data_IF_653316787869
#
_entry.id   IF_653316787869
#
_cell.length_a   1.000
_cell.length_b   1.000
_cell.length_c   1.000
_cell.angle_alpha   90.00
_cell.angle_beta   90.00
_cell.angle_gamma   90.00
#
_symmetry.space_group_name_H-M   'P 1'
#
loop_
_entity.id
_entity.type
_entity.pdbx_description
1 polymer ?
#
# COMPACT_ATOMS: atom_id res chain seq x y z
N UNK A 1 14.47 29.13 11.78
CA UNK A 1 14.14 28.99 10.46
C UNK A 1 13.08 28.52 10.23
N UNK A 2 12.49 28.94 8.54
CA UNK A 2 11.05 29.07 8.30
C UNK A 2 10.98 27.06 7.33
N UNK A 3 10.10 26.71 8.22
CA UNK A 3 9.81 25.32 7.20
C UNK A 3 9.88 25.83 6.03
N UNK A 4 10.21 25.40 4.76
CA UNK A 4 10.35 25.50 3.23
C UNK A 4 8.93 24.49 3.18
N UNK A 5 7.92 25.24 2.84
CA UNK A 5 6.58 24.77 2.80
C UNK A 5 6.75 24.25 1.21
N UNK A 6 7.46 22.78 0.86
CA UNK A 6 7.14 22.66 -0.70
C UNK A 6 6.10 22.83 -1.32
N UNK A 7 5.76 23.81 -2.02
CA UNK A 7 4.61 23.86 -2.79
C UNK A 7 3.99 22.44 -3.69
N UNK A 8 3.11 22.35 -3.43
CA UNK A 8 2.24 21.16 -4.14
C UNK A 8 1.35 21.97 -5.02
N UNK A 9 1.28 21.86 -6.47
CA UNK A 9 0.55 21.86 -7.90
C UNK A 9 -0.10 21.13 -8.04
N UNK A 10 -1.65 21.05 -7.11
CA UNK A 10 -2.72 20.56 -7.64
C UNK A 10 -2.73 19.80 -9.43
N UNK A 11 -2.44 18.84 -9.36
CA UNK A 11 -3.37 18.38 -10.61
C UNK A 11 -4.36 18.16 -10.66
N UNK A 12 -5.15 18.26 -11.99
CA UNK A 12 -6.74 18.67 -11.81
C UNK A 12 -7.59 17.71 -11.33
N UNK A 13 -7.98 17.82 -10.46
CA UNK A 13 -8.97 17.79 -9.17
C UNK A 13 -10.28 15.71 -9.34
N UNK A 14 -9.83 16.31 -11.01
CA UNK A 14 -10.66 14.89 -11.01
C UNK A 14 -9.35 13.99 -12.33
N UNK A 15 -8.24 13.46 -11.54
CA UNK A 15 -7.73 12.41 -12.00
C UNK A 15 -8.24 11.41 -10.83
N UNK A 16 -9.64 11.02 -11.77
CA UNK A 16 -9.75 9.61 -11.94
C UNK A 16 -8.37 9.30 -12.81
N UNK A 17 -7.47 7.82 -12.30
CA UNK A 17 -7.35 7.08 -13.64
C UNK A 17 -8.12 5.92 -13.70
N UNK A 18 -8.86 7.05 -13.90
CA UNK A 18 -9.91 6.16 -15.33
C UNK A 18 -8.68 6.03 -16.63
N UNK A 19 -7.73 5.09 -16.35
CA UNK A 19 -7.30 4.76 -17.80
C UNK A 19 -8.59 4.07 -18.28
N UNK A 20 -8.52 4.30 -19.74
CA UNK A 20 -9.35 3.65 -20.40
C UNK A 20 -9.77 1.89 -20.69
N UNK A 21 -8.59 2.12 -19.91
CA UNK A 21 -8.70 0.78 -19.61
C UNK A 21 -7.80 0.21 -18.41
N UNK A 22 -8.70 0.03 -16.78
CA UNK A 22 -8.00 0.05 -15.58
C UNK A 22 -7.16 -1.38 -15.81
N UNK A 23 -5.91 -1.62 -14.81
CA UNK A 23 -4.98 -2.53 -15.04
C UNK A 23 -5.79 -3.75 -14.98
N UNK A 24 -5.58 -4.58 -15.73
CA UNK A 24 -5.43 -6.23 -15.44
C UNK A 24 -4.86 -7.04 -15.39
N UNK A 25 -5.44 -7.90 -13.91
CA UNK A 25 -4.40 -8.78 -13.22
C UNK A 25 -4.37 -10.06 -13.95
N UNK A 26 -5.20 -10.17 -14.90
CA UNK A 26 -5.31 -11.65 -15.66
C UNK A 26 -3.92 -11.78 -16.42
N UNK A 27 -3.52 -13.08 -16.77
CA UNK A 27 -2.52 -13.52 -17.72
C UNK A 27 -1.36 -13.36 -16.54
N UNK A 28 -1.42 -13.03 -15.73
CA UNK A 28 -0.27 -12.69 -14.33
C UNK A 28 0.22 -11.66 -14.76
N UNK A 29 -0.08 -10.38 -15.32
CA UNK A 29 0.47 -8.95 -15.66
C UNK A 29 0.45 -8.28 -14.50
N UNK A 30 1.50 -7.91 -14.24
CA UNK A 30 1.33 -7.30 -12.93
C UNK A 30 1.56 -5.28 -13.13
N UNK A 31 1.01 -5.23 -12.51
CA UNK A 31 0.91 -3.41 -12.95
C UNK A 31 2.15 -2.38 -11.78
N UNK A 32 3.85 -3.06 -12.63
CA UNK A 32 4.80 -2.37 -12.14
C UNK A 32 5.06 -1.38 -13.05
N UNK A 33 5.27 -0.05 -12.80
CA UNK A 33 5.62 0.82 -13.79
C UNK A 33 7.00 0.90 -14.65
N UNK A 34 6.85 0.97 -15.84
CA UNK A 34 8.45 0.67 -17.03
C UNK A 34 8.92 1.87 -17.30
N UNK A 35 7.98 3.01 -17.28
CA UNK A 35 8.92 4.33 -17.67
C UNK A 35 9.96 4.82 -16.86
N UNK A 36 9.69 4.24 -15.34
CA UNK A 36 10.80 4.48 -14.53
C UNK A 36 11.06 3.21 -13.51
N UNK A 37 12.66 2.88 -13.11
CA UNK A 37 12.92 1.70 -12.45
C UNK A 37 12.28 1.75 -11.22
N UNK A 38 10.95 0.75 -10.38
CA UNK A 38 10.69 1.05 -9.21
C UNK A 38 11.22 0.07 -8.13
N UNK A 39 11.15 -0.01 -6.92
CA UNK A 39 11.77 -0.46 -5.67
C UNK A 39 10.69 -1.59 -5.38
N UNK A 40 10.96 -2.84 -6.11
CA UNK A 40 9.95 -3.99 -5.99
C UNK A 40 10.30 -3.59 -4.17
N UNK A 41 11.76 -4.34 -3.99
CA UNK A 41 11.43 -4.97 -2.37
C UNK A 41 10.83 -4.20 -1.33
N UNK A 42 10.84 -3.03 -1.56
CA UNK A 42 10.29 -2.01 -0.87
C UNK A 42 8.53 -2.19 -0.81
N UNK A 43 7.68 -2.28 -1.79
CA UNK A 43 6.13 -2.82 -2.09
C UNK A 43 6.23 -3.93 -1.21
N UNK A 44 6.98 -5.09 -1.90
CA UNK A 44 6.85 -6.39 -1.25
C UNK A 44 6.85 -6.45 0.79
N UNK A 45 8.04 -6.27 0.87
CA UNK A 45 8.20 -6.03 2.31
C UNK A 45 6.94 -4.93 3.32
N UNK A 46 6.81 -4.08 3.28
CA UNK A 46 5.56 -3.02 3.82
C UNK A 46 4.60 -3.68 3.50
N UNK A 47 3.77 -4.25 2.16
CA UNK A 47 3.03 -5.27 2.15
C UNK A 47 2.61 -6.34 3.23
N UNK A 48 3.93 -6.34 3.58
CA UNK A 48 3.83 -8.06 4.39
C UNK A 48 3.82 -7.53 6.22
N UNK A 49 4.38 -6.31 5.91
CA UNK A 49 4.46 -6.12 7.13
C UNK A 49 2.98 -5.44 7.57
N UNK A 50 2.54 -4.99 6.54
CA UNK A 50 1.27 -4.67 6.82
C UNK A 50 0.28 -5.96 7.66
N UNK A 51 -0.24 -6.83 6.42
CA UNK A 51 -0.57 -7.96 6.35
C UNK A 51 -0.04 -8.99 7.96
N UNK A 52 1.28 -8.59 8.31
CA UNK A 52 1.44 -8.81 10.10
C UNK A 52 0.52 -8.11 10.85
N UNK A 53 -0.08 -6.78 10.81
CA UNK A 53 -0.66 -5.88 11.88
C UNK A 53 0.38 -5.41 12.33
N UNK A 54 2.03 -4.90 11.77
CA UNK A 54 2.84 -4.47 12.45
C UNK A 54 3.28 -3.04 12.16
N UNK A 55 3.46 -2.49 13.32
CA UNK A 55 3.75 -0.71 13.26
C UNK A 55 4.73 -0.55 13.90
N UNK A 56 5.78 -1.22 13.80
CA UNK A 56 7.12 -1.11 14.02
C UNK A 56 8.34 -0.67 13.01
N UNK A 57 8.29 0.58 12.49
CA UNK A 57 9.19 0.94 11.60
C UNK A 57 10.85 0.10 11.28
N UNK A 58 10.74 -0.17 12.33
CA UNK A 58 12.69 -0.61 12.75
C UNK A 58 12.56 -2.05 11.47
N UNK A 59 11.51 -2.64 11.69
CA UNK A 59 11.35 -4.46 11.16
C UNK A 59 11.79 -4.22 9.44
N UNK A 60 11.09 -2.95 9.23
CA UNK A 60 11.01 -2.78 7.28
C UNK A 60 12.73 -2.28 7.36
N UNK A 61 13.46 -0.95 8.49
CA UNK A 61 14.78 -0.81 8.24
C UNK A 61 15.73 -1.96 8.42
N UNK A 62 15.30 -2.61 9.21
CA UNK A 62 16.85 -3.96 9.40
C UNK A 62 16.11 -4.83 7.95
N UNK A 63 15.63 -4.95 7.12
CA UNK A 63 15.69 -5.30 5.79
C UNK A 63 15.64 -4.46 4.62
N UNK A 64 16.57 -3.38 5.03
CA UNK A 64 17.35 -2.36 4.23
C UNK A 64 16.11 -1.54 3.14
N UNK A 65 14.73 -1.42 3.75
CA UNK A 65 13.59 -0.55 3.47
C UNK A 65 13.28 0.40 4.24
N UNK A 66 13.73 1.53 4.06
CA UNK A 66 13.59 3.05 4.64
C UNK A 66 12.19 3.48 4.40
N UNK A 67 11.48 3.33 4.02
CA UNK A 67 10.25 4.36 3.44
C UNK A 67 9.34 4.75 4.51
N UNK A 68 9.62 4.52 5.57
CA UNK A 68 8.96 5.18 6.98
C UNK A 68 10.18 5.36 8.06
N UNK A 69 11.52 5.64 7.60
CA UNK A 69 12.76 6.15 8.72
C UNK A 69 12.07 7.18 8.96
N UNK A 70 11.48 8.21 8.07
CA UNK A 70 11.51 9.54 8.29
C UNK A 70 10.22 10.11 9.30
N UNK A 71 8.91 9.30 9.26
CA UNK A 71 8.08 9.19 9.88
C UNK A 71 8.13 8.78 11.39
N UNK A 72 8.84 7.55 11.41
CA UNK A 72 9.20 6.84 12.64
C UNK A 72 10.50 7.61 13.20
N UNK A 73 11.33 8.51 12.92
CA UNK A 73 12.42 9.16 13.25
C UNK A 73 11.99 9.91 14.80
N UNK A 74 12.84 10.15 15.81
CA UNK A 74 12.47 10.52 17.03
C UNK A 74 12.15 12.28 16.72
N UNK A 75 13.14 12.97 15.79
CA UNK A 75 12.67 14.28 15.54
C UNK A 75 10.99 14.41 14.95
N UNK A 76 11.03 13.70 13.96
CA UNK A 76 9.48 13.77 13.65
C UNK A 76 8.85 13.32 14.45
N UNK A 77 8.71 12.32 15.50
CA UNK A 77 7.56 12.09 16.36
C UNK A 77 7.52 13.07 17.09
N UNK A 78 8.87 13.47 17.80
CA UNK A 78 9.04 15.16 18.70
C UNK A 78 7.88 16.14 18.43
N UNK A 79 7.73 16.74 16.84
CA UNK A 79 7.46 17.29 15.99
C UNK A 79 5.83 17.37 16.10
N UNK A 80 5.80 16.00 15.85
CA UNK A 80 4.31 15.61 16.02
C UNK A 80 3.39 15.35 17.52
N UNK A 81 4.13 16.09 18.40
CA UNK A 81 3.56 15.82 19.89
C UNK A 81 3.70 13.86 20.17
N UNK A 82 4.33 13.26 19.87
CA UNK A 82 5.01 11.92 20.35
C UNK A 82 6.01 11.67 21.27
N UNK A 83 6.38 12.40 21.88
CA UNK A 83 7.61 12.34 22.76
C UNK A 83 8.10 11.36 23.73
N UNK A 84 6.51 10.61 24.21
CA UNK A 84 6.93 9.46 24.78
C UNK A 84 6.93 8.46 24.16
N UNK A 85 6.62 8.43 23.02
CA UNK A 85 6.54 7.29 21.71
C UNK A 85 7.78 6.81 21.40
N UNK A 86 8.22 5.71 21.55
CA UNK A 86 9.33 4.94 21.13
C UNK A 86 9.75 5.66 19.31
N UNK A 87 11.16 5.79 19.16
CA UNK A 87 11.36 5.69 18.11
C UNK A 87 11.17 4.58 16.94
N UNK A 88 10.88 4.98 16.05
CA UNK A 88 10.03 3.50 15.24
C UNK A 88 8.71 3.36 15.70
N UNK A 89 8.34 3.46 16.54
CA UNK A 89 6.78 3.43 16.65
C UNK A 89 6.32 4.42 15.99
N UNK A 90 4.81 3.88 14.85
CA UNK A 90 4.17 4.92 13.99
C UNK A 90 2.77 5.24 14.82
N UNK A 91 2.29 4.67 15.92
CA UNK A 91 1.13 4.21 16.21
C UNK A 91 0.31 3.26 15.32
N UNK A 92 -1.41 3.27 15.33
CA UNK A 92 -2.30 2.15 14.75
C UNK A 92 -2.34 2.87 13.79
N UNK A 93 -1.62 2.49 12.39
CA UNK A 93 -1.33 2.82 11.20
C UNK A 93 -2.14 1.76 10.29
N UNK A 94 -2.01 1.45 8.95
CA UNK A 94 -2.46 0.57 8.26
C UNK A 94 -2.21 -1.04 8.41
N UNK A 95 -1.47 -1.69 9.13
CA UNK A 95 -1.59 -2.84 9.38
C UNK A 95 -2.44 -3.21 10.55
N UNK A 96 -2.36 -2.21 11.73
CA UNK A 96 -3.05 -2.45 12.78
C UNK A 96 -4.04 -2.56 12.72
N UNK A 97 -5.06 -1.42 11.60
CA UNK A 97 -6.20 -0.96 11.46
C UNK A 97 -6.34 -2.26 11.08
N UNK A 98 -5.84 -3.10 10.28
CA UNK A 98 -6.09 -4.42 9.34
C UNK A 98 -6.22 -5.31 10.05
N UNK A 99 -5.91 -5.51 10.87
CA UNK A 99 -5.98 -7.13 11.80
C UNK A 99 -6.40 -6.44 13.38
N UNK A 100 -6.35 -5.33 13.85
CA UNK A 100 -6.83 -4.57 14.91
C UNK A 100 -7.81 -3.53 15.20
N UNK A 101 -8.60 -3.37 13.73
CA UNK A 101 -9.71 -2.55 13.67
C UNK A 101 -10.25 -2.00 14.96
N UNK A 102 -10.69 -0.89 15.75
CA UNK A 102 -11.41 -0.50 17.24
C UNK A 102 -10.00 -1.04 18.20
N UNK A 103 -9.32 -2.04 18.18
CA UNK A 103 -8.31 -2.06 19.53
C UNK A 103 -8.01 -0.67 20.35
N UNK A 104 -7.77 -0.66 21.38
CA UNK A 104 -7.04 0.75 22.59
C UNK A 104 -5.22 0.21 21.88
N UNK A 105 -4.66 1.11 21.11
CA UNK A 105 -3.44 0.98 21.06
C UNK A 105 -2.54 1.75 22.04
N UNK A 106 -1.71 0.57 22.43
CA UNK A 106 -0.63 0.89 23.79
C UNK A 106 0.98 1.28 23.20
N UNK A 107 1.31 0.67 22.31
CA UNK A 107 2.96 0.67 21.66
C UNK A 107 2.68 -0.59 21.20
N UNK A 108 3.91 -0.48 20.32
CA UNK A 108 4.34 -1.12 18.71
C UNK A 108 4.95 -2.73 19.44
N UNK A 109 4.94 -3.01 20.56
CA UNK A 109 5.11 -4.26 21.17
C UNK A 109 4.45 -4.98 21.65
N UNK A 110 3.08 -4.19 22.17
CA UNK A 110 2.09 -5.32 22.87
C UNK A 110 1.56 -6.08 21.83
N UNK A 111 1.15 -7.48 22.04
CA UNK A 111 0.69 -8.34 21.57
C UNK A 111 -0.69 -7.68 21.37
N UNK A 112 -1.58 -7.60 19.88
CA UNK A 112 -2.85 -7.45 20.02
C UNK A 112 -3.08 -8.54 19.33
N UNK A 113 -3.11 -9.69 19.73
CA UNK A 113 -4.11 -10.83 19.04
C UNK A 113 -5.39 -10.98 19.65
N UNK A 114 -6.23 -11.51 18.47
CA UNK A 114 -7.46 -11.13 19.26
C UNK A 114 -8.34 -10.10 19.67
N UNK A 115 -7.36 -9.08 20.07
CA UNK A 115 -8.46 -7.74 19.73
C UNK A 115 -8.94 -6.83 18.95
N UNK A 116 -9.64 -5.98 18.85
CA UNK A 116 -10.15 -5.58 17.67
C UNK A 116 -10.96 -6.50 16.90
N UNK A 117 -10.95 -5.75 15.34
CA UNK A 117 -11.93 -7.10 14.77
C UNK A 117 -10.63 -6.75 13.01
N UNK A 118 -10.22 -8.36 13.12
CA UNK A 118 -9.34 -8.27 11.71
C UNK A 118 -9.93 -8.30 10.46
N UNK A 119 -10.07 -7.20 9.96
CA UNK A 119 -10.58 -6.71 8.69
C UNK A 119 -10.18 -7.80 7.25
N UNK A 120 -8.23 -8.12 7.89
CA UNK A 120 -8.35 -8.81 6.74
C UNK A 120 -8.83 -9.92 6.63
N UNK A 121 -8.86 -10.82 7.55
CA UNK A 121 -8.94 -12.39 7.78
C UNK A 121 -10.65 -12.33 7.58
N UNK A 122 -11.51 -11.31 7.70
CA UNK A 122 -12.65 -10.99 7.41
C UNK A 122 -13.19 -10.98 5.89
N UNK A 123 -12.29 -10.25 5.21
CA UNK A 123 -12.30 -10.28 3.68
C UNK A 123 -11.73 -11.56 3.28
N UNK A 124 -10.81 -12.38 3.74
CA UNK A 124 -10.69 -13.38 2.94
C UNK A 124 -11.66 -14.39 3.77
N UNK A 125 -12.25 -14.62 4.80
CA UNK A 125 -13.31 -15.33 4.85
C UNK A 125 -14.66 -15.38 4.25
N UNK A 126 -15.01 -13.63 3.92
CA UNK A 126 -15.69 -13.82 3.11
C UNK A 126 -15.95 -13.91 1.47
N UNK A 127 -14.93 -14.04 0.97
CA UNK A 127 -14.30 -14.57 -0.37
C UNK A 127 -14.52 -15.87 -1.15
N UNK A 128 -14.13 -16.91 0.64
CA UNK A 128 -14.39 -18.19 0.42
C UNK A 128 -15.78 -18.54 0.78
N UNK A 129 -16.64 -17.97 1.65
CA UNK A 129 -17.74 -18.48 2.25
C UNK A 129 -19.30 -17.92 1.44
N UNK A 130 -18.47 -16.46 1.33
CA UNK A 130 -19.98 -15.06 0.22
C UNK A 130 -19.52 -14.17 -0.39
N UNK A 131 -18.72 -15.12 -1.68
CA UNK A 131 -18.31 -14.25 -2.45
C UNK A 131 -18.73 -13.06 -3.42
N UNK A 132 -20.20 -13.42 -3.69
CA UNK A 132 -20.85 -12.41 -4.18
C UNK A 132 -21.41 -11.13 -3.04
N UNK A 133 -20.89 -11.22 -1.84
CA UNK A 133 -21.02 -9.99 -0.96
C UNK A 133 -20.36 -8.75 -1.43
N UNK A 134 -21.36 -8.15 -1.44
CA UNK A 134 -21.10 -6.29 -1.80
C UNK A 134 -20.49 -5.58 -0.71
N UNK A 135 -20.38 -6.34 0.60
CA UNK A 135 -19.63 -5.69 2.10
C UNK A 135 -18.16 -6.30 2.00
N UNK A 136 -17.48 -6.86 1.30
CA UNK A 136 -15.91 -7.40 1.38
C UNK A 136 -15.32 -5.91 1.02
N UNK A 137 -15.02 -5.62 2.27
CA UNK A 137 -14.30 -3.97 2.26
C UNK A 137 -13.41 -4.14 3.43
N UNK A 138 -12.38 -3.71 3.44
CA UNK A 138 -11.55 -3.11 4.24
C UNK A 138 -10.98 -1.72 4.53
N UNK A 139 -10.63 -0.65 5.76
CA UNK A 139 -10.88 -0.07 5.86
C UNK A 139 -9.19 0.57 6.79
N UNK A 140 -9.06 1.24 6.69
CA UNK A 140 -8.08 1.88 7.28
C UNK A 140 -7.66 3.72 8.29
N UNK A 141 -9.38 4.14 7.56
CA UNK A 141 -9.70 5.46 8.45
C UNK A 141 -10.38 5.38 9.59
N UNK A 142 -9.61 5.64 10.93
CA UNK A 142 -10.38 5.30 11.83
C UNK A 142 -10.22 6.76 12.77
N UNK A 143 -11.19 7.09 12.45
CA UNK A 143 -11.43 8.83 13.20
C UNK A 143 -11.20 9.19 15.22
N UNK A 144 -11.19 7.71 15.49
CA UNK A 144 -10.66 7.96 16.79
C UNK A 144 -9.22 7.41 17.06
N UNK A 145 -8.24 6.88 15.93
CA UNK A 145 -7.17 6.39 15.98
C UNK A 145 -5.94 7.45 15.37
N UNK A 146 -6.51 8.69 14.52
CA UNK A 146 -6.24 9.42 13.62
C UNK A 146 -4.84 10.15 14.42
N UNK A 147 -5.09 10.92 15.58
CA UNK A 147 -4.55 11.64 16.50
C UNK A 147 -3.45 10.79 16.84
N UNK A 148 -3.63 9.52 17.28
CA UNK A 148 -2.39 8.75 17.26
C UNK A 148 -1.29 8.33 16.32
N UNK A 149 -1.95 8.48 15.05
CA UNK A 149 -0.82 8.02 14.29
C UNK A 149 0.16 9.18 13.42
N UNK A 150 1.38 8.52 13.12
CA UNK A 150 2.70 9.12 12.35
C UNK A 150 2.07 10.03 11.22
N UNK A 151 1.09 8.90 10.50
CA UNK A 151 1.11 9.25 9.48
C UNK A 151 -0.76 9.08 9.32
N UNK A 152 -1.35 9.78 8.46
CA UNK A 152 -2.91 9.64 8.40
C UNK A 152 -2.74 9.07 7.08
N UNK A 153 -3.40 7.58 7.31
CA UNK A 153 -3.95 6.94 6.28
C UNK A 153 -4.05 7.71 4.85
N UNK A 154 -3.09 7.18 4.14
CA UNK A 154 -3.31 7.86 2.48
C UNK A 154 -3.87 6.80 1.44
N UNK A 155 -4.13 5.42 1.15
CA UNK A 155 -5.05 4.54 1.11
C UNK A 155 -6.14 4.22 2.18
N UNK A 156 -7.19 4.57 2.21
CA UNK A 156 -8.34 4.66 2.90
C UNK A 156 -9.01 2.97 3.18
N UNK A 157 -9.45 3.34 1.95
CA UNK A 157 -10.47 2.22 2.28
C UNK A 157 -10.18 1.13 1.00
N UNK A 158 -10.47 -0.23 0.52
CA UNK A 158 -10.80 -0.64 -0.53
C UNK A 158 -11.75 -1.81 -0.45
N UNK A 159 -12.47 -2.05 -1.59
CA UNK A 159 -13.08 -3.39 -1.55
C UNK A 159 -13.10 -4.21 -2.55
N UNK A 160 -13.57 -5.00 -2.25
CA UNK A 160 -13.00 -6.56 -3.28
C UNK A 160 -14.13 -6.93 -3.71
N UNK A 161 -14.12 -7.72 -5.32
CA UNK A 161 -15.50 -7.84 -5.44
C UNK A 161 -15.40 -9.06 -6.61
N UNK A 162 -16.27 -10.21 -6.41
CA UNK A 162 -15.51 -11.73 -7.24
C UNK A 162 -17.14 -11.81 -8.53
N UNK A 163 -16.40 -12.03 -9.65
CA UNK A 163 -17.47 -12.29 -10.62
C UNK A 163 -16.92 -13.25 -11.24
N UNK A 164 -17.82 -14.31 -12.00
CA UNK A 164 -17.11 -15.19 -12.86
C UNK A 164 -15.62 -16.17 -12.19
N UNK A 165 -15.60 -16.29 -11.13
CA UNK A 165 -14.54 -16.74 -10.38
C UNK A 165 -13.04 -15.67 -10.55
N UNK A 166 -13.27 -14.45 -10.80
CA UNK A 166 -12.19 -13.72 -10.45
C UNK A 166 -12.57 -12.82 -9.45
N UNK A 167 -11.34 -12.16 -9.04
CA UNK A 167 -11.46 -11.55 -7.88
C UNK A 167 -10.47 -9.78 -8.42
N UNK A 168 -11.76 -9.08 -7.67
CA UNK A 168 -11.09 -7.84 -8.26
C UNK A 168 -11.11 -6.53 -6.92
N UNK A 169 -10.36 -5.64 -7.73
CA UNK A 169 -9.94 -4.57 -6.10
C UNK A 169 -9.95 -3.55 -6.11
N UNK A 170 -11.03 -2.25 -5.85
CA UNK A 170 -11.29 -1.27 -6.08
C UNK A 170 -10.67 -0.75 -4.86
N UNK A 171 -9.64 0.53 -4.88
CA UNK A 171 -9.26 1.40 -3.72
C UNK A 171 -9.37 2.56 -4.06
N UNK A 172 -9.72 3.08 -2.22
CA UNK A 172 -9.56 4.53 -2.26
C UNK A 172 -8.63 5.01 -2.07
N UNK A 173 -7.61 6.51 -1.96
CA UNK A 173 -7.07 6.81 -1.37
C UNK A 173 -7.31 8.44 -1.61
N UNK A 174 -7.31 8.89 -0.53
CA UNK A 174 -7.59 10.74 -0.15
C UNK A 174 -6.60 11.05 -1.33
N UNK A 175 -5.57 10.91 -1.05
CA UNK A 175 -4.29 11.90 -1.07
C UNK A 175 -2.93 10.96 -1.86
N UNK A 176 -3.30 11.53 -3.47
CA UNK A 176 -2.18 10.50 -4.18
C UNK A 176 -0.87 11.25 -4.60
N UNK A 177 0.43 10.88 -4.29
CA UNK A 177 1.68 11.67 -5.00
C UNK A 177 2.02 10.65 -6.26
N UNK A 178 1.55 11.51 -7.21
CA UNK A 178 1.78 10.51 -8.61
C UNK A 178 3.40 10.35 -9.00
N UNK A 179 3.92 11.16 -8.19
CA UNK A 179 5.71 11.10 -8.65
C UNK A 179 6.09 9.91 -7.65
N UNK A 180 6.03 9.25 -6.33
CA UNK A 180 6.17 8.63 -6.10
C UNK A 180 4.98 7.57 -5.34
N UNK A 181 4.38 8.26 -4.57
CA UNK A 181 3.45 7.61 -3.80
C UNK A 181 2.34 6.40 -4.31
N UNK A 182 1.73 6.41 -5.71
CA UNK A 182 0.61 6.55 -6.35
C UNK A 182 0.86 4.92 -7.26
N UNK A 183 2.02 5.17 -7.67
CA UNK A 183 2.57 3.79 -8.33
C UNK A 183 3.45 2.61 -7.38
N UNK A 184 3.41 3.45 -5.82
CA UNK A 184 3.85 1.70 -5.14
C UNK A 184 2.19 1.71 -4.39
N UNK A 185 1.14 2.03 -4.49
CA UNK A 185 0.28 1.78 -4.04
C UNK A 185 -1.03 0.79 -5.11
N UNK A 186 -0.19 1.25 -6.62
CA UNK A 186 -0.93 0.19 -7.61
C UNK A 186 -0.15 -1.05 -7.72
N UNK A 187 0.82 -0.96 -7.17
CA UNK A 187 1.83 -2.67 -6.85
C UNK A 187 1.38 -3.38 -5.92
N UNK A 188 1.28 -2.38 -4.41
CA UNK A 188 1.06 -3.48 -3.13
C UNK A 188 -0.47 -3.46 -3.26
N UNK A 189 -1.32 -2.67 -3.98
CA UNK A 189 -2.71 -3.81 -3.91
C UNK A 189 -2.92 -4.50 -4.89
N UNK A 190 -2.22 -4.40 -6.10
CA UNK A 190 -2.29 -5.28 -7.15
C UNK A 190 -1.72 -6.87 -6.45
N UNK A 191 -0.88 -6.53 -5.82
CA UNK A 191 0.02 -7.93 -5.36
C UNK A 191 -0.42 -8.25 -4.01
N UNK A 192 -1.78 -7.88 -3.35
CA UNK A 192 -2.59 -7.99 -2.48
C UNK A 192 -3.93 -9.06 -2.79
N UNK A 193 -4.37 -8.10 -3.78
CA UNK A 193 -5.37 -9.09 -4.80
C UNK A 193 -4.43 -10.04 -5.38
N UNK A 194 -3.40 -10.51 -5.82
CA UNK A 194 -2.67 -11.75 -6.29
C UNK A 194 -2.89 -12.52 -4.62
N UNK A 195 -2.22 -12.04 -3.84
CA UNK A 195 -1.67 -13.10 -2.84
C UNK A 195 -3.27 -13.62 -2.09
N UNK A 196 -4.37 -12.66 -2.26
CA UNK A 196 -5.66 -13.41 -1.81
C UNK A 196 -6.48 -13.87 -2.93
N UNK A 197 -6.33 -13.93 -3.93
CA UNK A 197 -6.41 -15.10 -5.02
C UNK A 197 -5.87 -16.48 -4.95
N UNK A 198 -4.56 -16.02 -4.68
CA UNK A 198 -3.57 -17.58 -4.79
C UNK A 198 -4.48 -18.47 -3.53
N UNK A 199 -4.66 -17.70 -2.03
CA UNK A 199 -4.91 -18.34 -0.90
C UNK A 199 -6.72 -18.46 -0.77
N UNK A 200 -7.05 -18.16 -2.11
CA UNK A 200 -9.00 -18.38 -2.16
C UNK A 200 -9.47 -19.34 -3.12
N UNK A 201 -8.20 -19.54 -4.23
CA UNK A 201 -8.09 -20.34 -5.18
C UNK A 201 -8.74 -19.33 -6.73
N UNK A 202 -9.02 -18.14 -6.21
CA UNK A 202 -9.58 -17.34 -6.98
C UNK A 202 -8.69 -17.06 -8.69
N UNK A 203 -9.31 -16.22 -9.63
CA UNK A 203 -8.26 -15.55 -10.30
C UNK A 203 -7.93 -13.89 -10.35
N UNK A 204 -6.63 -13.45 -10.73
CA UNK A 204 -6.88 -12.45 -10.43
C UNK A 204 -8.11 -10.98 -11.72
N UNK A 205 -8.60 -10.57 -10.79
CA UNK A 205 -9.77 -9.34 -12.05
C UNK A 205 -8.77 -8.39 -12.14
N UNK A 206 -9.80 -7.52 -12.14
CA UNK A 206 -9.44 -5.34 -12.46
C UNK A 206 -8.87 -5.08 -11.05
N UNK A 207 -7.86 -4.27 -11.54
CA UNK A 207 -7.59 -3.57 -10.47
C UNK A 207 -7.94 -1.91 -10.51
N UNK A 208 -9.08 -1.35 -9.90
CA UNK A 208 -9.28 -0.08 -10.03
C UNK A 208 -8.93 0.87 -8.56
N UNK A 209 -8.42 2.18 -9.62
CA UNK A 209 -7.65 2.98 -8.41
C UNK A 209 -8.25 4.13 -8.29
N UNK A 210 -8.90 5.00 -7.75
CA UNK A 210 -9.95 6.06 -7.45
C UNK A 210 -8.88 7.15 -6.69
N UNK A 211 -8.37 8.14 -6.81
CA UNK A 211 -7.81 9.44 -6.53
C UNK A 211 -8.42 10.32 -6.04
N UNK A 212 -8.76 10.90 -4.86
CA UNK A 212 -9.09 12.18 -4.20
C UNK A 212 -8.35 13.69 -4.33
N UNK A 213 -7.45 13.85 -3.90
CA UNK A 213 -6.15 14.49 -3.99
C UNK A 213 -4.83 14.23 -4.65
N UNK A 214 -5.28 13.74 -6.18
CA UNK A 214 -4.05 13.51 -6.73
C UNK A 214 -3.31 15.04 -6.79
N UNK A 215 -2.28 14.52 -7.31
CA UNK A 215 -1.00 16.09 -7.05
C UNK A 215 0.37 15.32 -7.22
N UNK A 216 1.01 16.35 -8.01
CA UNK A 216 2.58 16.16 -8.05
C UNK A 216 3.42 17.27 -7.40
N UNK A 217 4.23 17.23 -6.14
CA UNK A 217 5.56 18.11 -5.46
C UNK A 217 6.08 18.60 -6.76
N UNK A 218 6.06 20.34 -6.56
CA UNK A 218 6.79 21.03 -7.67
C UNK A 218 7.95 20.75 -7.36
N UNK A 219 8.88 19.61 -6.68
CA UNK A 219 10.24 19.49 -6.69
C UNK A 219 10.35 17.90 -7.29
N UNK A 220 9.27 17.33 -8.05
CA UNK A 220 9.25 16.11 -8.97
C UNK A 220 8.54 16.72 -9.92
N UNK A 221 8.46 18.28 -10.61
CA UNK A 221 8.24 18.37 -11.88
C UNK A 221 9.45 17.73 -13.14
N UNK A 222 10.96 18.66 -12.99
CA UNK A 222 11.51 18.27 -13.77
C UNK A 222 11.93 17.04 -13.75
N UNK A 223 12.22 16.00 -12.96
CA UNK A 223 12.28 14.18 -13.13
C UNK A 223 11.32 13.71 -13.67
N UNK A 224 10.45 14.54 -13.32
CA UNK A 224 8.90 13.46 -14.43
C UNK A 224 8.45 14.18 -15.51
N UNK A 225 9.40 15.29 -16.06
CA UNK A 225 9.09 15.23 -17.60
C UNK A 225 10.29 14.56 -18.07
N UNK A 226 11.46 13.93 -17.56
CA UNK A 226 12.29 12.65 -18.05
C UNK A 226 11.37 11.60 -18.30
N UNK A 227 10.44 11.08 -17.68
CA UNK A 227 9.84 9.54 -18.09
C UNK A 227 9.49 10.02 -19.20
N UNK A 228 9.83 8.07 -19.72
CA UNK A 228 9.90 7.81 -20.84
C UNK A 228 8.43 7.49 -21.05
N UNK A 229 8.23 6.88 -22.79
CA UNK A 229 7.24 6.05 -23.22
C UNK A 229 6.79 4.72 -22.33
N UNK A 230 5.75 3.98 -21.82
CA UNK A 230 5.78 2.53 -20.74
C UNK A 230 6.18 1.67 -22.15
N UNK A 231 6.90 0.85 -21.61
CA UNK A 231 7.18 -0.57 -22.24
C UNK A 231 6.27 -1.79 -21.53
N UNK A 232 6.05 -2.95 -21.56
CA UNK A 232 4.91 -4.23 -21.55
C UNK A 232 5.28 -3.88 -20.03
N UNK A 233 4.13 -4.46 -19.35
CA UNK A 233 4.37 -4.38 -17.57
C UNK A 233 4.59 -5.93 -18.22
N UNK A 234 5.47 -6.19 -16.87
CA UNK A 234 6.21 -7.22 -15.69
C UNK A 234 5.03 -8.36 -15.61
N UNK A 235 5.30 -9.85 -15.15
CA UNK A 235 4.92 -10.89 -15.09
C UNK A 235 4.89 -10.55 -13.27
N UNK A 236 3.87 -11.43 -12.28
CA UNK A 236 4.16 -11.75 -11.11
C UNK A 236 3.86 -12.98 -11.04
N UNK A 237 5.07 -13.85 -10.03
CA UNK A 237 4.23 -15.70 -10.43
C UNK A 237 5.12 -15.55 -9.10
N UNK A 238 3.72 -16.19 -8.03
CA UNK A 238 3.76 -17.26 -6.45
C UNK A 238 4.58 -18.47 -6.91
N UNK A 239 5.65 -18.41 -6.44
CA UNK A 239 6.76 -20.11 -6.51
C UNK A 239 6.21 -21.10 -5.65
N UNK A 240 5.35 -20.58 -4.34
CA UNK A 240 4.98 -21.53 -3.65
C UNK A 240 3.67 -21.58 -3.29
N UNK A 241 3.32 -22.67 -3.42
CA UNK A 241 1.83 -23.30 -2.62
C UNK A 241 1.79 -22.49 -1.35
N UNK A 242 1.01 -21.37 -1.19
CA UNK A 242 0.63 -20.76 0.62
C UNK A 242 -0.67 -20.95 0.80
N UNK A 243 -0.65 -21.39 2.20
CA UNK A 243 -2.86 -21.69 2.30
C UNK A 243 -2.99 -20.30 3.41
N UNK A 244 -2.61 -19.52 3.76
CA UNK A 244 -2.95 -18.39 4.71
C UNK A 244 -1.50 -17.38 4.58
N UNK A 245 -2.75 -16.11 4.55
CA UNK A 245 -1.92 -14.55 3.81
C UNK A 245 -0.61 -14.86 5.16
N UNK A 246 -0.96 -14.44 6.09
CA UNK A 246 0.40 -14.73 6.99
C UNK A 246 1.70 -15.48 6.53
N UNK A 247 1.65 -16.51 6.01
CA UNK A 247 2.69 -17.43 5.61
C UNK A 247 3.66 -17.19 4.40
N UNK A 248 3.37 -15.98 3.71
CA UNK A 248 4.05 -15.68 2.68
C UNK A 248 5.25 -15.39 3.21
N UNK A 249 6.18 -15.18 2.56
CA UNK A 249 7.77 -14.67 2.29
C UNK A 249 8.06 -13.88 1.11
N UNK A 250 9.22 -13.07 1.32
CA UNK A 250 9.39 -12.26 0.19
C UNK A 250 10.27 -13.04 -0.80
N UNK A 251 10.18 -14.16 -0.28
CA UNK A 251 11.63 -14.67 -1.57
C UNK A 251 10.00 -15.87 -2.46
N UNK A 252 9.10 -15.63 -2.18
CA UNK A 252 7.83 -16.73 -2.47
C UNK A 252 7.33 -15.94 -3.95
N UNK A 253 7.81 -14.35 -4.21
CA UNK A 253 7.31 -13.53 -4.93
C UNK A 253 8.38 -13.39 -6.06
N UNK A 254 8.35 -13.34 -7.44
CA UNK A 254 9.23 -13.17 -8.56
C UNK A 254 8.42 -12.29 -9.80
N UNK A 255 9.26 -11.20 -9.63
CA UNK A 255 8.98 -10.70 -10.84
C UNK A 255 9.78 -10.88 -12.11
N UNK A 256 9.06 -11.31 -13.87
CA UNK A 256 9.92 -11.65 -14.59
C UNK A 256 9.10 -11.02 -15.86
N UNK A 257 10.19 -10.67 -16.92
CA UNK A 257 10.37 -9.81 -17.93
C UNK A 257 9.90 -8.56 -17.95
N UNK A 258 10.87 -7.87 -16.64
CA UNK A 258 10.74 -6.56 -15.96
C UNK A 258 12.05 -5.66 -16.97
N UNK A 259 11.49 -4.81 -17.91
CA UNK A 259 12.20 -4.37 -18.03
C UNK A 259 12.59 -3.35 -18.34
N UNK A 260 12.27 -2.43 -17.21
CA UNK A 260 12.13 -0.70 -16.92
C UNK A 260 13.30 0.05 -17.46
N UNK A 261 12.87 1.51 -17.56
CA UNK A 261 13.33 2.56 -17.82
C UNK A 261 14.10 2.92 -16.83
N UNK A 262 15.76 3.42 -16.50
CA UNK A 262 16.26 3.54 -15.35
C UNK A 262 15.77 4.25 -14.40
N UNK A 263 16.05 4.03 -12.85
CA UNK A 263 15.83 4.90 -11.86
C UNK A 263 15.85 6.38 -12.39
N UNK A 264 14.68 7.37 -11.84
CA UNK A 264 14.30 8.70 -11.42
C UNK A 264 14.61 9.09 -10.30
N UNK A 265 15.08 9.85 -9.76
CA UNK A 265 15.68 10.01 -8.29
C UNK A 265 13.99 11.08 -7.95
N UNK A 266 13.33 10.96 -7.22
CA UNK A 266 12.93 12.22 -6.48
C UNK A 266 12.72 12.16 -5.29
N UNK A 267 12.85 13.35 -4.18
CA UNK A 267 12.98 13.58 -3.29
C UNK A 267 11.48 13.50 -2.27
N UNK A 268 11.38 12.75 -1.22
CA UNK A 268 10.17 12.92 -1.09
C UNK A 268 9.69 14.29 -0.07
N UNK A 269 8.43 14.87 0.34
CA UNK A 269 8.69 15.90 0.96
C UNK A 269 8.07 15.14 2.27
N UNK A 270 8.47 15.72 3.26
CA UNK A 270 8.62 15.24 4.52
C UNK A 270 7.93 16.47 5.42
#
# INVERSE_FOLDING_TARGET
MGAVRTRVQKADKNIIINNSCPPKLRDNQFPLLTTKRVFWKGILEELLWFIKGSTNARELSEKGVRIWDANGSREFLDKSGFSDREEGDLGPVYGFQWRHFGAEYKDMHTDYSGQGVDQLQKVIDSIRSNPEDRRIIMCAWNPNDLPLMALPPCHALCQFYVSDGELSCQLYQRSGDIGLGVLFNIASYALLTYMITHITGRQPGDFVHTLGDAHIYTNHIEPLKEQLYPRPYPKLRIKRNVERIDDFQAEDFEIYDYDPHPAIKMQMAV
#
